data_IF_100145197427
#
_entry.id   IF_100145197427
#
_cell.length_a   1.000
_cell.length_b   1.000
_cell.length_c   1.000
_cell.angle_alpha   90.00
_cell.angle_beta   90.00
_cell.angle_gamma   90.00
#
_symmetry.space_group_name_H-M   'P 1'
#
loop_
_entity.id
_entity.type
_entity.pdbx_description
1 polymer ?
#
# COMPACT_ATOMS: atom_id res chain seq x y z
N UNK A 1 10.15 10.63 12.53
CA UNK A 1 9.89 8.90 13.19
C UNK A 1 9.48 8.41 11.55
N UNK A 2 8.71 7.68 10.87
CA UNK A 2 8.66 7.40 9.30
C UNK A 2 9.35 8.18 7.97
N UNK A 3 9.15 9.56 8.01
CA UNK A 3 9.60 10.43 7.16
C UNK A 3 10.70 10.56 7.64
N UNK A 4 11.65 10.74 8.97
CA UNK A 4 12.82 11.06 9.04
C UNK A 4 13.75 9.46 8.80
N UNK A 5 13.25 8.12 8.97
CA UNK A 5 13.31 7.05 8.61
C UNK A 5 14.08 6.65 6.95
N UNK A 6 13.12 7.45 6.22
CA UNK A 6 13.00 7.73 4.87
C UNK A 6 14.02 8.26 4.25
N UNK A 7 14.18 9.96 5.27
CA UNK A 7 15.39 10.89 4.70
C UNK A 7 16.60 10.25 5.23
N UNK A 8 17.10 9.38 6.19
CA UNK A 8 18.33 8.93 6.75
C UNK A 8 18.53 7.61 5.51
N UNK A 9 17.32 7.12 4.90
CA UNK A 9 17.64 6.27 4.00
C UNK A 9 18.30 6.65 2.49
N UNK A 10 17.50 7.81 2.48
CA UNK A 10 18.25 8.24 0.97
C UNK A 10 19.83 8.63 1.62
N UNK A 11 20.15 9.28 2.92
CA UNK A 11 21.22 9.75 2.87
C UNK A 11 22.26 8.39 2.37
N UNK A 12 21.74 7.15 2.94
CA UNK A 12 22.38 6.18 3.07
C UNK A 12 22.63 5.69 1.45
N UNK A 13 21.53 5.68 0.91
CA UNK A 13 21.53 5.46 -0.24
C UNK A 13 22.76 5.92 -1.49
N UNK A 14 22.61 7.36 -1.27
CA UNK A 14 23.68 8.84 -1.34
C UNK A 14 24.50 7.80 -1.16
N UNK A 15 25.99 7.65 -0.02
CA UNK A 15 26.77 7.08 0.80
C UNK A 15 26.95 5.55 -0.14
N UNK A 16 26.22 4.66 -0.42
CA UNK A 16 26.61 3.65 -0.69
C UNK A 16 26.27 3.32 -2.18
N UNK A 17 25.91 4.78 -3.07
CA UNK A 17 25.36 4.72 -4.50
C UNK A 17 24.80 3.80 -5.11
N UNK A 18 24.05 3.79 -4.51
CA UNK A 18 22.88 2.77 -4.99
C UNK A 18 21.46 3.58 -5.66
N UNK A 19 21.74 4.11 -6.72
CA UNK A 19 20.60 5.05 -7.69
C UNK A 19 20.03 4.80 -7.87
N UNK A 20 19.08 3.44 -7.78
CA UNK A 20 17.99 2.76 -8.07
C UNK A 20 17.47 3.11 -7.06
N UNK A 21 17.90 2.37 -5.71
CA UNK A 21 17.30 2.55 -4.36
C UNK A 21 17.01 4.37 -4.69
N UNK A 22 17.65 5.26 -4.16
CA UNK A 22 17.58 6.72 -4.09
C UNK A 22 16.75 7.31 -4.78
N UNK A 23 16.91 6.83 -6.14
CA UNK A 23 15.73 7.07 -7.04
C UNK A 23 14.37 6.94 -6.63
N UNK A 24 13.90 5.66 -6.17
CA UNK A 24 12.59 5.21 -5.96
C UNK A 24 12.14 6.20 -4.24
N UNK A 25 13.41 6.63 -3.20
CA UNK A 25 13.03 6.87 -2.28
C UNK A 25 12.61 8.40 -2.42
N UNK A 26 13.49 8.97 -3.41
CA UNK A 26 13.05 10.29 -3.65
C UNK A 26 11.98 10.57 -4.56
N UNK A 27 11.43 9.87 -5.09
CA UNK A 27 10.59 9.84 -5.65
C UNK A 27 9.29 9.87 -4.03
N UNK A 28 9.04 9.22 -3.03
CA UNK A 28 8.50 8.95 -1.88
C UNK A 28 8.34 10.44 -1.69
N UNK A 29 9.65 10.53 -1.55
CA UNK A 29 9.68 11.96 -0.44
C UNK A 29 8.92 13.31 -1.35
N UNK A 30 9.08 13.01 -2.84
CA UNK A 30 8.66 14.03 -3.70
C UNK A 30 6.64 13.87 -3.60
N UNK A 31 6.59 12.64 -3.70
CA UNK A 31 5.25 12.59 -3.22
C UNK A 31 4.86 13.34 -1.71
N UNK A 32 5.61 12.66 -0.97
CA UNK A 32 4.96 13.64 0.64
C UNK A 32 4.88 14.66 0.56
N UNK A 33 6.06 15.23 -0.03
CA UNK A 33 6.10 16.81 -0.29
C UNK A 33 4.98 17.64 -1.20
N UNK A 34 4.60 16.72 -1.77
CA UNK A 34 3.70 17.61 -3.06
C UNK A 34 1.83 17.69 -1.98
N UNK A 35 1.71 16.65 -1.31
CA UNK A 35 0.53 16.35 -0.52
C UNK A 35 0.94 17.35 0.35
N UNK A 36 1.73 17.68 1.23
CA UNK A 36 2.15 18.72 2.25
C UNK A 36 1.60 20.42 1.21
N UNK A 37 2.36 20.37 0.10
CA UNK A 37 2.19 21.87 -0.47
C UNK A 37 0.96 21.54 -0.70
N UNK A 38 0.09 21.05 -1.43
CA UNK A 38 -1.17 20.92 -1.71
C UNK A 38 -2.35 21.41 -0.85
N UNK A 39 -1.97 20.41 0.23
CA UNK A 39 -2.94 20.50 1.88
C UNK A 39 -2.79 21.66 2.68
N UNK A 40 -1.04 21.89 2.55
CA UNK A 40 -0.58 23.22 3.03
C UNK A 40 -0.86 22.88 4.65
N UNK A 41 -0.37 21.31 4.84
CA UNK A 41 0.05 20.97 6.10
C UNK A 41 1.01 19.65 6.23
N UNK A 42 1.71 19.57 7.57
CA UNK A 42 2.42 18.58 7.57
C UNK A 42 2.06 17.56 7.86
N UNK A 43 2.08 16.31 7.15
CA UNK A 43 1.46 15.51 6.93
C UNK A 43 2.44 14.42 8.23
N UNK A 44 0.31 13.67 9.09
CA UNK A 44 1.21 12.87 10.39
C UNK A 44 1.74 11.44 9.28
N UNK A 45 2.24 10.53 10.12
CA UNK A 45 2.55 8.88 9.76
C UNK A 45 1.35 8.26 8.89
N UNK A 46 0.23 8.54 9.49
CA UNK A 46 -0.63 7.03 8.91
C UNK A 46 -1.29 8.08 7.50
N UNK A 47 -0.83 9.47 7.25
CA UNK A 47 -1.40 9.94 5.91
C UNK A 47 0.09 9.33 5.04
N UNK A 48 1.46 9.44 5.45
CA UNK A 48 2.27 9.18 5.13
C UNK A 48 2.36 7.44 4.17
N UNK A 49 2.10 6.77 5.54
CA UNK A 49 1.49 4.92 4.88
C UNK A 49 0.58 5.09 3.67
N UNK A 50 -0.52 6.17 3.89
CA UNK A 50 -1.74 6.05 3.06
C UNK A 50 -0.82 6.18 1.79
N UNK A 51 -0.10 7.30 1.45
CA UNK A 51 0.69 7.83 -0.10
C UNK A 51 1.72 6.36 -0.42
N UNK A 52 2.24 5.71 0.47
CA UNK A 52 2.97 4.39 0.62
C UNK A 52 1.91 3.40 -0.52
N UNK A 53 1.17 3.38 0.23
CA UNK A 53 -0.08 2.26 0.21
C UNK A 53 -0.15 2.25 -1.64
N UNK A 54 -0.93 3.73 -1.94
CA UNK A 54 -1.36 4.27 -3.17
C UNK A 54 0.13 3.96 -4.09
N UNK A 55 1.10 3.92 -3.64
CA UNK A 55 2.29 4.01 -5.06
C UNK A 55 2.49 2.74 -5.21
N UNK A 56 2.64 1.78 -4.16
CA UNK A 56 2.76 0.40 -4.52
C UNK A 56 1.25 -0.62 -5.54
N UNK A 57 0.15 0.14 -5.10
CA UNK A 57 -0.76 0.23 -5.94
C UNK A 57 -0.91 0.27 -7.69
N UNK A 58 0.06 1.25 -7.32
CA UNK A 58 0.07 2.38 -9.06
C UNK A 58 1.05 1.70 -9.56
N UNK A 59 1.94 0.63 -8.93
CA UNK A 59 3.15 0.17 -9.34
C UNK A 59 2.68 -1.34 -9.81
N UNK A 60 1.64 -2.19 -9.11
CA UNK A 60 1.61 -3.00 -9.37
C UNK A 60 0.47 -3.21 -10.78
N UNK A 61 -0.59 -1.69 -10.69
CA UNK A 61 -1.24 -1.98 -11.98
C UNK A 61 -0.49 -1.86 -13.56
N UNK A 62 0.47 -1.17 -13.17
CA UNK A 62 1.80 -0.81 -14.50
C UNK A 62 2.06 -1.98 -14.78
N UNK A 63 2.65 -3.30 -13.43
CA UNK A 63 3.48 -4.45 -13.53
C UNK A 63 2.06 -5.01 -14.68
N UNK A 64 1.29 -5.16 -14.39
CA UNK A 64 0.03 -5.89 -15.18
C UNK A 64 0.20 -5.56 -16.76
N UNK A 65 0.04 -3.91 -16.65
CA UNK A 65 0.04 -3.87 -17.95
C UNK A 65 1.46 -3.76 -18.99
N UNK A 66 2.34 -3.92 -18.25
CA UNK A 66 3.67 -4.12 -18.85
C UNK A 66 4.11 -5.91 -19.13
N UNK A 67 3.61 -6.72 -18.24
CA UNK A 67 3.46 -8.05 -18.40
C UNK A 67 2.99 -8.34 -19.57
N UNK A 68 1.18 -7.69 -19.28
CA UNK A 68 0.81 -8.42 -21.12
C UNK A 68 1.32 -7.67 -22.04
N UNK A 69 2.05 -6.64 -22.14
CA UNK A 69 2.67 -6.05 -22.80
C UNK A 69 4.23 -6.72 -23.29
N UNK A 70 4.34 -7.81 -22.38
CA UNK A 70 5.96 -7.96 -22.86
C UNK A 70 7.41 -7.49 -22.46
N UNK A 71 6.85 -6.54 -21.56
CA UNK A 71 7.66 -5.25 -21.50
C UNK A 71 8.12 -5.72 -19.69
N UNK A 72 9.19 -6.89 -20.07
CA UNK A 72 9.20 -7.41 -18.57
C UNK A 72 10.97 -6.11 -18.00
N UNK A 73 11.46 -6.11 -19.07
CA UNK A 73 12.18 -4.76 -18.68
C UNK A 73 11.96 -3.82 -17.56
N UNK A 74 10.60 -2.99 -17.85
CA UNK A 74 9.80 -2.07 -17.43
C UNK A 74 8.98 -2.58 -15.84
N UNK A 75 8.76 -3.96 -16.04
CA UNK A 75 7.65 -4.67 -14.99
C UNK A 75 9.12 -4.83 -13.55
N UNK A 76 10.26 -5.70 -14.14
CA UNK A 76 11.27 -5.63 -13.81
C UNK A 76 11.95 -4.33 -12.61
N UNK A 77 11.78 -3.19 -13.10
CA UNK A 77 11.88 -1.68 -12.79
C UNK A 77 11.13 -1.67 -11.44
N UNK A 78 9.56 -1.62 -11.83
CA UNK A 78 8.53 -1.48 -10.80
C UNK A 78 8.27 -2.47 -9.75
N UNK A 79 8.93 -3.75 -10.18
CA UNK A 79 8.65 -4.42 -8.81
C UNK A 79 9.86 -4.24 -7.97
N UNK A 80 11.17 -3.68 -8.53
CA UNK A 80 11.91 -3.47 -7.51
C UNK A 80 11.49 -2.49 -6.91
N UNK A 81 11.01 -0.99 -7.67
CA UNK A 81 10.30 -0.03 -6.65
C UNK A 81 9.42 -0.56 -5.76
N UNK A 82 8.49 -1.30 -5.99
CA UNK A 82 7.66 -2.01 -5.14
C UNK A 82 8.48 -2.59 -3.94
N UNK A 83 9.59 -2.78 -3.84
CA UNK A 83 10.75 -3.41 -2.83
C UNK A 83 10.50 -2.34 -1.93
N UNK A 84 11.42 -1.49 -2.15
CA UNK A 84 11.70 -0.18 -1.76
C UNK A 84 10.48 0.55 -1.32
N UNK A 85 9.38 0.26 -1.66
CA UNK A 85 8.44 1.15 -0.69
C UNK A 85 7.95 0.21 0.28
N UNK A 86 7.63 -0.88 0.03
CA UNK A 86 7.43 -2.10 1.13
C UNK A 86 7.72 -2.24 1.88
N UNK A 87 8.83 -1.54 2.22
CA UNK A 87 10.42 -1.94 3.50
C UNK A 87 9.76 -0.98 4.62
N UNK A 88 8.87 0.33 4.10
CA UNK A 88 8.44 1.44 4.76
C UNK A 88 6.98 0.97 5.23
N UNK A 89 6.13 0.22 4.73
CA UNK A 89 4.65 -0.53 5.30
C UNK A 89 4.92 -1.32 5.95
N UNK A 90 3.60 -1.88 7.09
CA UNK A 90 3.59 -2.86 7.93
C UNK A 90 3.97 -3.94 7.31
N UNK A 91 4.41 -5.25 7.76
CA UNK A 91 4.06 -6.68 7.03
C UNK A 91 3.13 -6.76 6.42
N UNK A 92 2.28 -7.52 4.66
CA UNK A 92 1.36 -7.90 4.44
C UNK A 92 0.91 -8.61 5.47
N UNK A 93 -0.40 -9.13 5.58
CA UNK A 93 -1.06 -9.97 6.22
C UNK A 93 -1.14 -10.96 4.59
N UNK A 94 -1.13 -12.52 6.00
CA UNK A 94 -1.07 -13.79 5.12
C UNK A 94 -2.86 -13.43 4.54
N UNK A 95 -3.26 -14.52 3.59
CA UNK A 95 -4.36 -14.92 2.94
C UNK A 95 -5.28 -15.50 3.82
N UNK A 96 -4.61 -16.35 5.44
CA UNK A 96 -5.80 -16.61 6.43
C UNK A 96 -5.97 -15.21 7.47
N UNK A 97 -4.57 -14.70 7.52
CA UNK A 97 -5.10 -14.16 8.70
C UNK A 97 -6.56 -12.66 7.55
N UNK A 98 -6.06 -12.92 6.30
CA UNK A 98 -7.01 -11.72 5.99
C UNK A 98 -8.36 -12.36 5.62
N UNK A 99 -8.32 -13.56 5.93
CA UNK A 99 -10.07 -14.84 6.08
C UNK A 99 -10.35 -14.48 7.40
N UNK A 100 -9.86 -14.98 7.78
CA UNK A 100 -9.60 -14.60 9.96
C UNK A 100 -10.66 -13.26 10.33
N UNK A 101 -9.98 -12.37 9.38
CA UNK A 101 -10.51 -10.69 9.90
C UNK A 101 -11.45 -10.31 9.38
N UNK A 102 -11.92 -11.01 8.16
CA UNK A 102 -13.34 -10.75 7.24
C UNK A 102 -14.37 -11.77 8.19
N UNK A 103 -14.02 -12.67 8.71
CA UNK A 103 -15.12 -13.81 9.38
C UNK A 103 -15.53 -12.71 10.48
N UNK A 104 -14.25 -12.53 11.32
CA UNK A 104 -14.51 -11.50 12.37
C UNK A 104 -15.21 -10.20 12.25
N UNK A 105 -15.34 -9.54 11.46
CA UNK A 105 -15.62 -8.17 11.02
C UNK A 105 -17.46 -8.40 10.63
N UNK A 106 -17.16 -9.82 10.05
CA UNK A 106 -18.97 -9.74 9.74
C UNK A 106 -19.70 -10.22 10.91
N UNK A 107 -18.90 -11.13 12.04
CA UNK A 107 -19.89 -11.49 12.68
C UNK A 107 -20.01 -10.43 13.50
N UNK A 108 -18.66 -9.27 13.92
CA UNK A 108 -19.10 -8.14 14.86
C UNK A 108 -20.17 -7.02 14.71
N UNK A 109 -19.74 -7.34 12.93
CA UNK A 109 -21.03 -6.14 12.45
C UNK A 109 -22.39 -6.41 12.44
N UNK A 110 -22.24 -8.11 12.53
CA UNK A 110 -23.72 -8.92 12.48
C UNK A 110 -24.95 -8.45 10.56
N UNK A 111 -23.09 -8.61 10.04
CA UNK A 111 -23.47 -8.39 8.40
C UNK A 111 -23.97 -9.79 7.78
N UNK A 112 -25.26 -9.31 7.15
CA UNK A 112 -25.96 -10.72 6.88
C UNK A 112 -26.09 -10.75 5.48
N UNK A 113 -25.72 -9.73 4.58
CA UNK A 113 -25.88 -9.59 3.01
C UNK A 113 -24.49 -8.09 2.31
N UNK A 114 -24.87 -8.48 1.23
CA UNK A 114 -24.37 -7.46 0.58
C UNK A 114 -24.44 -5.86 0.66
N UNK A 115 -26.02 -5.76 1.49
CA UNK A 115 -26.52 -4.46 1.97
C UNK A 115 -25.41 -3.72 3.06
N UNK A 116 -24.49 -5.02 3.77
CA UNK A 116 -24.00 -4.45 5.31
C UNK A 116 -22.18 -4.44 4.52
N UNK A 117 -22.08 -4.59 3.36
CA UNK A 117 -20.22 -4.84 2.90
C UNK A 117 -19.75 -3.69 3.46
N UNK A 118 -20.76 -2.25 3.65
CA UNK A 118 -19.95 -0.80 4.15
C UNK A 118 -19.63 -1.25 5.25
N UNK A 119 -20.11 -1.40 6.23
CA UNK A 119 -19.97 -1.71 7.80
C UNK A 119 -18.77 -2.81 8.24
N UNK A 120 -18.60 -3.72 6.59
CA UNK A 120 -17.30 -4.53 6.77
C UNK A 120 -16.17 -4.08 6.60
N UNK A 121 -16.48 -2.84 5.66
CA UNK A 121 -15.24 -2.52 5.17
C UNK A 121 -14.59 -1.26 6.20
N UNK A 122 -15.98 -0.64 6.88
CA UNK A 122 -15.82 0.09 8.25
C UNK A 122 -14.73 -0.43 8.78
N UNK A 123 -15.37 -1.79 9.37
CA UNK A 123 -14.26 -1.84 10.35
C UNK A 123 -12.72 -2.88 10.07
N UNK A 124 -12.83 -3.51 8.81
CA UNK A 124 -11.47 -3.75 8.14
C UNK A 124 -10.71 -2.66 7.60
N UNK A 125 -11.17 -1.43 6.81
CA UNK A 125 -10.37 -1.00 6.87
C UNK A 125 -8.90 -0.37 7.62
N UNK A 126 -9.19 0.51 8.48
CA UNK A 126 -8.31 0.72 9.62
C UNK A 126 -6.96 -0.56 9.65
N UNK A 127 -7.44 -1.61 9.61
CA UNK A 127 -6.87 -2.84 9.93
C UNK A 127 -5.76 -3.37 8.98
N UNK A 128 -6.46 -3.61 8.27
CA UNK A 128 -5.77 -3.85 6.65
C UNK A 128 -5.36 -3.17 5.44
N UNK A 129 -5.41 -1.55 5.85
CA UNK A 129 -4.61 -0.25 4.96
C UNK A 129 -3.47 -0.70 4.72
N UNK A 130 -2.62 -0.97 4.05
CA UNK A 130 -1.02 -1.13 3.87
C UNK A 130 -0.91 -1.93 3.64
N UNK A 131 -1.56 -3.01 4.53
CA UNK A 131 -0.88 -4.32 4.93
C UNK A 131 -1.67 -5.98 3.63
N UNK A 132 -2.98 -5.15 2.47
CA UNK A 132 -3.38 -6.15 1.54
C UNK A 132 -4.09 -5.16 1.08
N UNK A 133 -4.12 -5.57 -0.37
CA UNK A 133 -4.86 -5.51 -1.42
C UNK A 133 -6.48 -5.33 -1.56
N UNK A 134 -7.20 -3.94 -0.60
CA UNK A 134 -7.99 -3.86 -0.49
C UNK A 134 -9.32 -4.18 -1.84
N UNK A 135 -8.96 -4.50 -3.07
CA UNK A 135 -9.60 -4.68 -4.01
C UNK A 135 -9.89 -6.39 -4.14
N UNK A 136 -9.10 -7.34 -3.38
CA UNK A 136 -9.00 -8.35 -3.47
C UNK A 136 -9.76 -9.10 -1.67
N UNK A 137 -9.78 -7.93 -1.03
CA UNK A 137 -10.49 -7.73 0.29
C UNK A 137 -12.04 -7.18 -0.21
N UNK A 138 -12.30 -6.51 -0.63
CA UNK A 138 -13.83 -6.58 -1.21
C UNK A 138 -14.16 -7.34 -1.62
N UNK A 139 -13.31 -8.63 -2.95
CA UNK A 139 -13.75 -9.34 -3.70
C UNK A 139 -14.35 -10.73 -2.43
N UNK A 140 -13.43 -11.11 -2.03
CA UNK A 140 -13.41 -12.14 -0.70
C UNK A 140 -14.77 -11.52 0.38
N UNK A 141 -15.13 -10.58 0.91
CA UNK A 141 -16.35 -10.04 1.59
C UNK A 141 -17.46 -10.17 0.54
N UNK A 142 -17.56 -10.08 -0.56
CA UNK A 142 -18.66 -10.62 -1.33
C UNK A 142 -18.71 -11.73 -1.52
N UNK A 143 -17.92 -12.65 -1.74
CA UNK A 143 -17.68 -14.15 -1.52
C UNK A 143 -18.34 -14.90 -0.42
N UNK A 144 -18.53 -13.93 0.56
CA UNK A 144 -18.79 -14.60 1.94
C UNK A 144 -20.27 -13.83 2.21
N UNK A 145 -20.69 -13.07 1.68
CA UNK A 145 -21.95 -12.02 2.33
C UNK A 145 -22.75 -12.66 1.45
N UNK A 146 -22.64 -12.81 -0.49
CA UNK A 146 -23.42 -13.25 -1.31
C UNK A 146 -23.86 -14.64 -1.31
#
# INVERSE_FOLDING_TARGET
>A
MLLERIKDDMKQAMRDRAKDRLSTIRLILAAVKQQEIDRRVVLEEAEILAILDKMVKQRRDSIEQFDKAGRDDLSTKEKFEIEVIQAYLPAPLSEQEISELIAEAITSSGAESMRDMGKVMGILKPKMQGRADMGKVSGLIKSQLG
#
